data_IF_993964615716
#
_entry.id   IF_993964615716
#
_cell.length_a   1.000
_cell.length_b   1.000
_cell.length_c   1.000
_cell.angle_alpha   90.00
_cell.angle_beta   90.00
_cell.angle_gamma   90.00
#
_symmetry.space_group_name_H-M   'P 1'
#
loop_
_entity.id
_entity.type
_entity.pdbx_description
1 polymer ?
#
# COMPACT_ATOMS: atom_id res chain seq x y z
N UNK A 1 1.30 -2.85 14.24
CA UNK A 1 2.36 -3.04 13.64
C UNK A 1 1.73 -2.49 12.10
N UNK A 2 2.50 -1.57 11.52
CA UNK A 2 2.40 -0.63 10.24
C UNK A 2 2.74 -0.95 8.79
N UNK A 3 2.14 -0.97 7.77
CA UNK A 3 2.83 -1.45 6.41
C UNK A 3 3.90 -0.70 5.92
N UNK A 4 4.13 0.58 6.35
CA UNK A 4 5.14 0.92 5.72
C UNK A 4 6.41 0.76 6.23
N UNK A 5 6.54 0.37 7.40
CA UNK A 5 7.46 -0.18 8.12
C UNK A 5 8.23 -1.64 7.27
N UNK A 6 7.63 -2.27 6.65
CA UNK A 6 7.54 -3.28 6.01
C UNK A 6 7.93 -2.79 4.45
N UNK A 7 7.08 -1.70 4.33
CA UNK A 7 7.52 -1.10 2.71
C UNK A 7 9.65 -0.52 2.92
N UNK A 8 9.83 -0.08 4.29
CA UNK A 8 11.24 0.57 4.09
C UNK A 8 12.46 -0.58 4.31
N UNK A 9 12.15 -2.16 4.96
CA UNK A 9 12.80 -2.29 5.42
C UNK A 9 12.29 -4.28 3.87
N UNK A 10 11.94 -4.60 3.65
CA UNK A 10 11.53 -5.46 2.87
C UNK A 10 10.21 -5.12 1.40
N UNK A 11 10.94 -3.73 0.83
CA UNK A 11 9.78 -3.58 0.06
C UNK A 11 9.14 -4.03 -0.98
N UNK A 12 9.91 -5.54 -1.81
CA UNK A 12 9.60 -6.45 -2.59
C UNK A 12 8.94 -7.12 -2.18
N UNK A 13 8.87 -7.34 -0.63
CA UNK A 13 7.71 -8.57 -0.11
C UNK A 13 6.53 -8.74 -0.42
N UNK A 14 5.70 -9.99 -0.57
CA UNK A 14 4.33 -9.62 -0.81
C UNK A 14 3.61 -9.15 0.34
N UNK A 15 2.79 -8.26 0.15
CA UNK A 15 1.67 -7.87 1.39
C UNK A 15 0.66 -7.93 1.08
N UNK A 16 0.22 -7.81 0.38
CA UNK A 16 -1.17 -8.85 -0.24
C UNK A 16 -1.51 -9.34 -1.95
N UNK A 17 -1.75 -10.80 -1.49
CA UNK A 17 -2.37 -11.47 -2.58
C UNK A 17 -3.60 -11.89 -3.02
N UNK A 18 -4.08 -11.42 -4.60
CA UNK A 18 -5.50 -11.70 -4.39
C UNK A 18 -6.31 -12.76 -4.95
N UNK A 19 -6.52 -13.51 -4.34
CA UNK A 19 -7.01 -14.89 -4.07
C UNK A 19 -7.49 -14.96 -5.26
N UNK A 20 -8.64 -14.07 -6.09
CA UNK A 20 -8.87 -14.38 -7.40
C UNK A 20 -8.07 -14.50 -8.67
N UNK A 21 -7.10 -13.13 -8.38
CA UNK A 21 -6.29 -13.42 -9.85
C UNK A 21 -4.92 -13.56 -9.40
N UNK A 22 -4.40 -14.26 -8.75
CA UNK A 22 -3.13 -14.42 -8.31
C UNK A 22 -2.11 -13.10 -8.44
N UNK A 23 -3.00 -11.92 -8.31
CA UNK A 23 -2.34 -10.38 -8.05
C UNK A 23 -1.41 -10.08 -7.29
N UNK A 24 0.17 -10.27 -7.12
CA UNK A 24 0.40 -9.66 -5.79
C UNK A 24 1.25 -8.33 -5.96
N UNK A 25 0.41 -7.76 -4.69
CA UNK A 25 1.24 -6.19 -4.39
C UNK A 25 1.83 -6.35 -3.17
N UNK A 26 3.47 -5.88 -3.67
CA UNK A 26 4.66 -5.66 -2.64
C UNK A 26 4.16 -4.49 -1.58
N UNK A 27 5.04 -4.52 -0.70
CA UNK A 27 4.66 -3.97 0.48
C UNK A 27 4.70 -2.14 -0.06
N UNK A 28 6.04 -2.22 -0.96
CA UNK A 28 6.28 -0.71 -1.57
C UNK A 28 5.04 -0.38 -2.62
N UNK A 29 4.69 -1.41 -3.06
CA UNK A 29 3.06 -0.87 -4.45
C UNK A 29 2.22 -0.51 -2.95
N UNK A 30 1.72 -1.65 -2.36
CA UNK A 30 0.61 -1.02 -1.14
C UNK A 30 1.01 0.21 -0.41
N UNK A 31 2.19 0.46 0.09
CA UNK A 31 2.56 2.15 0.59
C UNK A 31 1.90 3.01 -0.52
N UNK A 32 2.73 3.18 -1.72
CA UNK A 32 2.59 3.75 -2.63
C UNK A 32 0.79 4.10 -3.24
N UNK A 33 0.38 2.97 -3.02
CA UNK A 33 -1.16 3.15 -3.12
C UNK A 33 -1.89 3.94 -2.37
N UNK A 34 -1.72 3.34 -1.30
CA UNK A 34 -2.33 4.36 0.18
C UNK A 34 -1.64 5.35 0.13
N UNK A 35 -0.82 5.89 -0.16
CA UNK A 35 -0.42 7.58 0.39
C UNK A 35 -1.05 8.60 -1.18
N UNK A 36 -1.80 7.53 -2.52
CA UNK A 36 -2.52 7.95 -3.28
C UNK A 36 -3.91 8.49 -2.77
N UNK A 37 -4.19 6.99 -2.38
CA UNK A 37 -5.69 7.20 -1.62
C UNK A 37 -5.43 8.62 0.05
N UNK A 38 -4.80 8.48 0.58
CA UNK A 38 -4.40 9.66 1.26
C UNK A 38 -4.54 11.13 0.87
N UNK A 39 -3.92 11.50 -0.10
CA UNK A 39 -3.67 12.22 -0.89
C UNK A 39 -5.36 13.12 -1.65
N UNK A 40 -5.35 11.95 -2.18
CA UNK A 40 -6.89 12.29 -2.38
C UNK A 40 -8.19 12.40 -1.44
N UNK A 41 -8.09 11.59 -0.54
CA UNK A 41 -9.01 12.09 1.04
C UNK A 41 -8.97 13.45 1.32
N UNK A 42 -7.45 13.95 1.17
CA UNK A 42 -7.37 15.15 1.99
C UNK A 42 -7.54 16.45 0.96
N UNK A 43 -7.15 15.78 -0.62
CA UNK A 43 -7.73 16.48 -1.67
C UNK A 43 -9.21 16.87 -1.53
N UNK A 44 -10.35 16.11 -0.77
CA UNK A 44 -11.57 16.26 -0.79
C UNK A 44 -12.01 16.21 0.95
N UNK A 45 -11.10 17.53 1.12
CA UNK A 45 -11.13 17.78 2.68
C UNK A 45 -11.55 17.59 4.01
N UNK A 46 -11.08 16.03 4.25
CA UNK A 46 -10.57 14.58 5.14
C UNK A 46 -9.68 15.50 5.31
N UNK A 47 -9.67 15.56 6.72
CA UNK A 47 -8.08 15.44 7.30
C UNK A 47 -8.32 14.91 8.55
#
# INVERSE_FOLDING_TARGET
MYPGAHAKTQPDKPALIMGRSGEIVTYAELDARSNRLARLLQANGLR
#
